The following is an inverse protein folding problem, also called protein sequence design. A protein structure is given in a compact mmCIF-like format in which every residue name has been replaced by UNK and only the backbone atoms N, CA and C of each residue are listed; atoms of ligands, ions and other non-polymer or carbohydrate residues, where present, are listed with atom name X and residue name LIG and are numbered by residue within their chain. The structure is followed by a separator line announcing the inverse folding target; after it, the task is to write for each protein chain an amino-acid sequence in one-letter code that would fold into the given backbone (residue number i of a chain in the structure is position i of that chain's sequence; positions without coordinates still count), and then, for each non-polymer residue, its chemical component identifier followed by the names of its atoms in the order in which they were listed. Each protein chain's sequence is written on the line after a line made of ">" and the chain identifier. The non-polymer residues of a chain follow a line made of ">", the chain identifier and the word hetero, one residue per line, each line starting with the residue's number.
data_IF_556793093174
#
_entry.id   IF_556793093174
#
_cell.length_a   1.000
_cell.length_b   1.000
_cell.length_c   1.000
_cell.angle_alpha   90.00
_cell.angle_beta   90.00
_cell.angle_gamma   90.00
#
_symmetry.space_group_name_H-M   'P 1'
#
loop_
_entity.id
_entity.type
_entity.pdbx_description
1 polymer ?
#
# COMPACT_ATOMS: atom_id res chain seq x y z
N UNK A 1 7.43 -19.36 -20.26
CA UNK A 1 7.60 -18.63 -20.81
C UNK A 1 6.66 -17.93 -22.06
N UNK A 2 6.74 -16.82 -21.58
CA UNK A 2 5.73 -16.13 -22.99
C UNK A 2 6.66 -16.31 -24.34
N UNK A 3 5.32 -16.30 -25.10
CA UNK A 3 6.48 -16.25 -26.96
C UNK A 3 6.89 -14.90 -26.92
N UNK A 4 8.20 -14.70 -28.17
CA UNK A 4 8.05 -13.36 -28.59
C UNK A 4 6.88 -12.88 -28.97
N UNK A 5 5.73 -13.36 -30.12
CA UNK A 5 4.79 -12.80 -30.42
C UNK A 5 3.63 -12.34 -29.06
N UNK A 6 3.37 -13.24 -27.28
CA UNK A 6 3.16 -12.57 -26.54
C UNK A 6 3.46 -11.43 -26.35
N UNK A 7 5.25 -11.07 -26.13
CA UNK A 7 5.58 -9.66 -25.70
C UNK A 7 5.41 -8.65 -26.45
N UNK A 8 5.67 -8.92 -28.14
CA UNK A 8 5.01 -8.29 -28.75
C UNK A 8 3.62 -7.49 -28.67
N UNK A 9 2.73 -8.18 -28.24
CA UNK A 9 1.62 -8.21 -28.24
C UNK A 9 0.85 -7.53 -26.91
N UNK A 10 1.78 -7.38 -25.50
CA UNK A 10 1.93 -6.78 -24.43
C UNK A 10 2.73 -5.76 -24.73
N UNK A 11 3.55 -5.23 -25.44
CA UNK A 11 4.14 -4.28 -25.78
C UNK A 11 3.76 -3.19 -26.26
N UNK A 12 2.72 -3.41 -27.39
CA UNK A 12 1.52 -2.74 -28.14
C UNK A 12 0.36 -2.61 -27.87
N UNK A 13 -0.19 -3.34 -26.62
CA UNK A 13 -1.13 -3.03 -25.45
C UNK A 13 -0.54 -1.36 -24.70
N UNK A 14 0.63 -1.85 -23.84
CA UNK A 14 1.05 -1.09 -22.53
C UNK A 14 1.42 0.40 -23.52
N UNK A 15 1.46 0.31 -24.51
CA UNK A 15 2.01 1.61 -25.23
C UNK A 15 0.37 2.13 -25.64
N UNK A 16 -0.39 1.38 -26.42
CA UNK A 16 -1.84 2.07 -26.44
C UNK A 16 -2.48 2.61 -25.07
N UNK A 17 -2.15 1.95 -23.92
CA UNK A 17 -2.97 2.18 -22.43
C UNK A 17 -2.45 3.55 -22.47
N UNK A 18 -0.92 3.92 -22.42
CA UNK A 18 0.00 4.99 -22.32
C UNK A 18 -0.78 6.47 -22.88
N UNK A 19 -0.59 5.78 -24.26
CA UNK A 19 -1.74 7.21 -24.91
C UNK A 19 -3.09 7.32 -24.50
N UNK A 20 -4.01 6.44 -24.16
CA UNK A 20 -4.96 6.45 -23.61
C UNK A 20 -5.20 7.70 -22.13
N UNK A 21 -4.22 6.88 -21.72
CA UNK A 21 -4.08 6.93 -20.01
C UNK A 21 -3.71 8.69 -19.83
N UNK A 22 -2.79 9.53 -20.63
CA UNK A 22 -2.49 10.64 -20.90
C UNK A 22 -3.18 11.32 -21.58
N UNK A 23 -4.77 11.55 -22.15
CA UNK A 23 -5.00 12.04 -23.17
C UNK A 23 -5.85 13.23 -22.28
N UNK A 24 -5.59 14.28 -22.51
CA UNK A 24 -5.68 15.23 -21.76
C UNK A 24 -7.14 15.95 -21.38
N UNK A 25 -8.24 15.49 -21.88
CA UNK A 25 -9.61 15.55 -21.61
C UNK A 25 -9.44 14.31 -20.36
N UNK A 26 -9.44 13.52 -20.50
CA UNK A 26 -9.21 11.97 -19.57
C UNK A 26 -8.57 12.79 -18.25
N UNK A 27 -7.42 13.12 -18.05
CA UNK A 27 -6.71 13.48 -17.11
C UNK A 27 -7.23 14.62 -16.37
N UNK A 28 -8.09 15.75 -16.65
CA UNK A 28 -8.56 17.00 -16.41
C UNK A 28 -9.68 16.54 -15.70
N UNK A 29 -10.82 15.36 -16.27
CA UNK A 29 -12.14 14.85 -15.54
C UNK A 29 -11.66 13.81 -15.04
N UNK A 30 -10.67 12.73 -14.52
CA UNK A 30 -10.19 12.55 -13.47
C UNK A 30 -10.01 13.30 -12.64
N UNK A 31 -8.77 14.61 -12.80
CA UNK A 31 -8.44 15.37 -11.38
C UNK A 31 -9.81 16.29 -10.76
N UNK A 32 -10.88 16.22 -11.78
CA UNK A 32 -12.43 17.15 -11.11
C UNK A 32 -12.98 16.01 -10.51
N UNK A 33 -12.70 14.84 -10.84
CA UNK A 33 -13.57 13.71 -9.85
C UNK A 33 -12.86 13.69 -8.77
N UNK A 34 -11.28 13.41 -8.72
CA UNK A 34 -10.48 13.12 -7.35
C UNK A 34 -10.66 14.44 -6.35
N UNK A 35 -10.56 15.70 -7.09
CA UNK A 35 -10.87 16.81 -5.97
C UNK A 35 -12.68 16.99 -5.31
N UNK A 36 -13.32 16.42 -6.46
CA UNK A 36 -14.47 16.50 -5.57
C UNK A 36 -14.73 15.65 -4.90
N UNK A 37 -13.97 14.21 -5.16
CA UNK A 37 -14.27 13.29 -4.27
C UNK A 37 -13.51 13.43 -2.78
N UNK A 38 -12.43 13.59 -2.82
CA UNK A 38 -11.44 14.33 -2.21
C UNK A 38 -12.25 15.43 -0.65
N UNK A 39 -12.49 16.19 -1.48
CA UNK A 39 -12.67 17.39 -0.16
C UNK A 39 -14.50 17.18 -0.14
N UNK A 40 -15.20 16.36 -0.97
CA UNK A 40 -16.18 15.58 0.10
C UNK A 40 -16.32 14.66 0.96
N UNK A 41 -14.91 13.53 1.00
CA UNK A 41 -15.49 12.62 1.44
C UNK A 41 -14.06 12.29 2.65
N UNK A 42 -12.93 13.04 2.16
CA UNK A 42 -11.69 12.73 3.19
C UNK A 42 -11.32 13.87 3.93
N UNK A 43 -11.45 14.94 2.98
CA UNK A 43 -10.89 15.75 3.83
C UNK A 43 -11.61 16.78 4.56
N UNK A 44 -13.05 16.84 4.81
CA UNK A 44 -13.71 17.01 6.49
C UNK A 44 -13.64 16.26 7.33
N UNK A 45 -12.86 15.08 7.21
CA UNK A 45 -11.82 14.50 8.45
C UNK A 45 -10.60 14.48 8.56
N UNK A 46 -10.58 15.37 8.22
CA UNK A 46 -8.65 15.72 8.40
C UNK A 46 -7.66 14.77 8.06
N UNK A 47 -8.19 13.77 6.89
CA UNK A 47 -7.51 12.86 5.99
C UNK A 47 -6.78 13.80 4.59
N UNK A 48 -5.86 12.36 4.62
CA UNK A 48 -4.86 12.89 3.27
C UNK A 48 -5.16 11.74 2.25
N UNK A 49 -4.85 12.33 0.85
CA UNK A 49 -4.67 11.36 0.07
C UNK A 49 -3.80 10.93 -1.00
N UNK A 50 -3.41 9.72 -1.50
CA UNK A 50 -2.45 9.30 -2.87
C UNK A 50 -2.72 9.24 -4.03
N UNK A 51 -2.50 9.95 -5.09
CA UNK A 51 -2.79 9.58 -6.14
C UNK A 51 -1.67 8.62 -6.86
N UNK A 52 -1.70 7.49 -7.49
CA UNK A 52 -1.02 6.83 -8.32
C UNK A 52 -1.13 6.38 -9.84
N UNK A 53 0.11 7.45 -10.61
CA UNK A 53 -0.23 7.31 -11.73
C UNK A 53 0.46 6.41 -12.47
N UNK A 54 0.04 6.36 -13.59
CA UNK A 54 0.56 5.36 -15.10
C UNK A 54 2.00 5.57 -15.01
N UNK A 55 2.88 6.62 -15.12
CA UNK A 55 4.37 7.05 -15.20
C UNK A 55 4.42 8.01 -14.39
N UNK A 56 5.65 8.91 -14.44
CA UNK A 56 6.25 10.09 -14.52
C UNK A 56 5.64 10.84 -15.35
N UNK A 57 5.75 10.61 -16.39
CA UNK A 57 5.11 12.08 -17.05
C UNK A 57 3.25 12.44 -16.79
N UNK A 58 2.72 10.61 -16.80
CA UNK A 58 1.46 11.20 -15.59
C UNK A 58 1.35 11.65 -14.72
N UNK A 59 2.63 11.84 -13.75
CA UNK A 59 2.86 12.41 -12.48
C UNK A 59 2.62 13.99 -12.74
N UNK A 60 3.26 14.64 -14.12
CA UNK A 60 3.33 16.06 -14.21
C UNK A 60 2.11 16.30 -14.91
N UNK A 61 1.33 15.88 -15.47
CA UNK A 61 0.51 16.00 -16.18
C UNK A 61 -0.94 16.14 -15.00
N UNK A 62 -1.02 15.21 -13.99
CA UNK A 62 -2.07 15.32 -12.82
C UNK A 62 -1.59 16.62 -11.91
N UNK A 63 -0.56 17.09 -11.92
CA UNK A 63 -0.06 18.09 -10.63
C UNK A 63 0.04 19.34 -11.79
N UNK A 64 -0.18 19.21 -12.95
CA UNK A 64 -0.24 20.44 -13.95
C UNK A 64 -1.97 20.84 -13.86
N UNK A 65 -2.56 19.83 -13.45
CA UNK A 65 -4.25 20.08 -13.70
C UNK A 65 -4.84 19.86 -12.40
N UNK A 66 -3.95 19.59 -11.25
CA UNK A 66 -4.71 19.55 -9.99
C UNK A 66 -4.42 20.89 -9.30
N UNK A 67 -3.33 21.86 -10.10
CA UNK A 67 -2.29 23.29 -9.61
C UNK A 67 -3.88 24.29 -9.99
N UNK A 68 -4.66 23.58 -11.10
CA UNK A 68 -5.50 24.56 -11.41
C UNK A 68 -6.79 24.36 -11.03
N UNK A 69 -7.29 23.66 -9.69
CA UNK A 69 -8.33 23.24 -9.40
C UNK A 69 -8.30 23.58 -7.56
N UNK A 70 -6.96 23.57 -7.19
CA UNK A 70 -6.47 23.50 -5.80
C UNK A 70 -5.29 24.65 -5.67
N UNK A 71 -4.87 25.17 -4.63
CA UNK A 71 -3.70 25.64 -4.47
C UNK A 71 -2.77 24.58 -4.81
N UNK A 72 -1.57 25.51 -5.35
CA UNK A 72 -0.50 24.66 -5.32
C UNK A 72 0.36 23.53 -4.65
N UNK A 73 0.35 24.27 -2.98
CA UNK A 73 0.67 23.60 -2.33
C UNK A 73 0.20 21.84 -1.58
N UNK A 74 -1.28 22.37 -2.10
CA UNK A 74 -2.05 20.86 -1.76
C UNK A 74 -1.35 19.79 -2.29
N UNK A 75 -0.78 19.97 -3.19
CA UNK A 75 -0.30 18.93 -3.95
C UNK A 75 1.10 18.47 -4.02
N UNK A 76 1.80 17.52 -4.10
CA UNK A 76 3.59 17.47 -4.50
C UNK A 76 3.67 15.99 -5.31
N UNK A 77 4.55 16.45 -6.07
CA UNK A 77 5.10 14.91 -6.90
C UNK A 77 5.97 14.39 -6.17
N UNK A 78 6.13 12.91 -6.11
CA UNK A 78 7.15 12.46 -5.51
C UNK A 78 7.85 10.94 -6.21
N UNK A 79 8.63 11.02 -6.91
CA UNK A 79 9.31 10.33 -8.18
C UNK A 79 10.95 9.84 -7.38
N UNK A 80 11.14 8.85 -8.17
CA UNK A 80 12.79 8.70 -8.26
C UNK A 80 13.45 9.36 -9.81
N UNK A 81 14.14 9.89 -9.63
CA UNK A 81 14.94 11.16 -10.95
C UNK A 81 16.04 10.29 -11.15
N UNK A 82 16.15 10.30 -12.36
CA UNK A 82 17.79 9.46 -12.71
C UNK A 82 18.48 11.19 -13.57
N UNK A 83 19.75 11.31 -12.89
CA UNK A 83 20.50 12.52 -13.32
C UNK A 83 21.00 12.34 -14.95
N UNK A 84 20.33 11.65 -15.89
CA UNK A 84 19.95 11.90 -17.41
C UNK A 84 18.74 12.59 -18.01
N UNK A 85 17.85 12.53 -16.78
CA UNK A 85 16.06 12.98 -17.01
C UNK A 85 16.10 14.51 -16.41
N UNK A 86 16.53 15.34 -17.47
CA UNK A 86 16.77 17.02 -16.91
C UNK A 86 15.06 17.41 -16.89
N UNK A 87 14.06 17.67 -18.04
CA UNK A 87 12.92 17.13 -17.53
C UNK A 87 12.18 16.76 -16.08
N UNK A 88 12.80 15.94 -15.36
CA UNK A 88 12.52 16.13 -13.87
C UNK A 88 12.92 16.62 -13.08
N UNK A 89 14.06 17.09 -13.20
CA UNK A 89 15.18 17.60 -12.58
C UNK A 89 14.69 18.57 -11.13
N UNK A 90 13.55 18.94 -11.33
CA UNK A 90 13.13 20.10 -10.77
C UNK A 90 12.14 19.38 -9.65
N UNK A 91 11.69 18.26 -9.37
CA UNK A 91 11.38 17.04 -8.34
C UNK A 91 12.33 16.11 -7.90
N UNK A 92 14.10 16.24 -8.35
CA UNK A 92 14.59 15.75 -7.71
C UNK A 92 14.76 16.13 -5.92
N UNK A 93 14.85 15.11 -5.63
CA UNK A 93 14.76 15.64 -3.72
C UNK A 93 16.02 14.62 -3.38
N UNK A 94 17.03 15.03 -2.22
CA UNK A 94 17.87 14.64 -1.15
C UNK A 94 17.32 13.65 0.00
N UNK A 95 17.53 12.95 0.23
CA UNK A 95 17.09 11.76 1.39
C UNK A 95 16.38 12.70 2.53
N UNK A 96 16.94 13.83 2.96
CA UNK A 96 16.64 14.30 3.71
C UNK A 96 15.51 15.56 3.58
N UNK A 97 15.32 16.44 2.13
CA UNK A 97 14.42 16.94 1.46
C UNK A 97 13.17 15.98 1.53
N UNK A 98 13.11 14.35 0.61
CA UNK A 98 12.28 13.50 0.76
C UNK A 98 11.54 13.67 1.83
N UNK A 99 12.04 13.18 3.01
CA UNK A 99 11.57 12.78 4.38
C UNK A 99 10.56 14.07 4.75
N UNK A 100 11.64 14.97 4.56
CA UNK A 100 10.74 16.33 5.18
C UNK A 100 9.64 16.67 4.25
N UNK A 101 9.35 16.38 3.25
CA UNK A 101 8.22 16.41 2.51
C UNK A 101 7.10 15.61 2.94
N UNK A 102 7.40 14.52 3.77
CA UNK A 102 6.94 12.85 4.14
C UNK A 102 6.47 13.30 5.23
N UNK A 103 7.04 14.13 6.10
CA UNK A 103 6.34 14.85 7.13
C UNK A 103 5.65 15.63 7.62
N UNK A 104 5.79 16.39 6.37
CA UNK A 104 4.92 17.74 6.23
C UNK A 104 3.55 16.98 5.39
N UNK A 105 3.42 15.41 4.90
CA UNK A 105 2.32 14.66 4.66
C UNK A 105 1.74 14.01 6.17
N UNK A 106 2.51 13.87 6.90
CA UNK A 106 2.23 13.21 8.32
C UNK A 106 1.49 14.12 8.83
N UNK A 107 1.71 15.55 9.21
CA UNK A 107 1.43 16.30 9.75
C UNK A 107 -0.14 16.87 9.27
N UNK A 108 -1.53 16.64 10.45
CA UNK A 108 -2.39 17.00 9.88
C UNK A 108 -3.25 18.16 9.28
N UNK A 109 -2.22 19.37 10.08
CA UNK A 109 -2.11 20.77 9.70
C UNK A 109 -1.82 21.35 8.65
N UNK A 110 -0.90 20.55 7.78
CA UNK A 110 -0.25 21.00 6.92
C UNK A 110 -1.05 20.93 5.67
N UNK A 111 -0.92 22.19 4.72
CA UNK A 111 -1.56 22.23 3.81
C UNK A 111 -1.26 21.18 2.53
N UNK A 112 -0.42 20.56 2.46
CA UNK A 112 -0.08 18.99 1.60
C UNK A 112 -0.94 18.61 1.74
N UNK A 113 -2.04 18.07 0.94
CA UNK A 113 -2.94 17.12 0.84
C UNK A 113 -2.92 15.83 -0.17
N UNK A 114 -2.54 16.02 -0.96
CA UNK A 114 -2.37 14.94 -1.88
C UNK A 114 -0.87 14.66 -2.04
N UNK A 115 -0.92 13.44 -2.40
CA UNK A 115 0.73 12.66 -2.80
C UNK A 115 0.72 12.39 -4.41
N UNK A 116 1.24 12.75 -5.19
CA UNK A 116 1.01 12.05 -7.09
C UNK A 116 2.18 11.37 -6.98
N UNK A 117 2.31 10.02 -7.56
CA UNK A 117 3.11 9.04 -7.57
C UNK A 117 3.05 8.08 -8.94
N UNK A 118 3.97 7.57 -8.70
CA UNK A 118 3.69 6.07 -9.69
C UNK A 118 3.97 5.08 -8.80
N UNK A 119 5.43 4.85 -8.24
CA UNK A 119 5.23 2.84 -7.42
C UNK A 119 5.95 3.85 -6.40
N UNK A 120 6.52 4.84 -6.26
CA UNK A 120 7.62 5.50 -4.88
C UNK A 120 6.52 5.17 -4.22
N UNK A 121 6.77 4.77 -2.77
CA UNK A 121 5.59 5.17 -1.57
C UNK A 121 4.56 3.84 -1.42
N UNK A 122 4.48 3.54 -2.13
CA UNK A 122 3.68 2.22 -1.81
C UNK A 122 3.82 0.84 -1.67
N UNK A 123 5.81 1.14 -1.16
CA UNK A 123 5.96 0.49 -0.06
C UNK A 123 6.43 1.07 0.39
N UNK A 124 7.00 0.51 2.22
CA UNK A 124 8.01 1.12 2.74
C UNK A 124 8.03 2.40 3.46
N UNK A 125 6.46 3.06 3.11
CA UNK A 125 6.15 4.19 3.44
C UNK A 125 5.00 4.28 4.51
N UNK A 126 5.11 4.93 5.55
CA UNK A 126 4.23 4.37 6.71
C UNK A 126 3.60 6.28 7.08
N UNK A 127 2.16 6.18 6.79
CA UNK A 127 1.48 7.30 6.97
C UNK A 127 -0.11 7.13 6.73
N UNK A 128 -0.20 6.68 8.70
CA UNK A 128 -1.67 6.62 8.98
C UNK A 128 -2.69 7.41 8.55
N UNK A 129 -2.47 8.65 8.24
CA UNK A 129 -3.17 9.76 8.18
C UNK A 129 -4.07 10.10 6.58
N UNK A 130 -3.08 8.80 5.37
CA UNK A 130 -3.66 8.45 4.31
C UNK A 130 -4.50 7.81 4.10
N UNK A 131 -5.82 8.06 3.79
CA UNK A 131 -7.31 7.72 3.78
C UNK A 131 -7.79 6.94 2.33
N UNK A 132 -7.17 7.80 1.45
CA UNK A 132 -7.71 7.70 0.18
C UNK A 132 -6.51 7.68 -0.88
N UNK A 133 -6.64 6.55 -1.70
CA UNK A 133 -5.90 5.86 -2.90
C UNK A 133 -6.17 5.98 -4.42
N UNK A 134 -6.06 6.86 -4.97
CA UNK A 134 -6.84 7.21 -6.31
C UNK A 134 -5.93 6.49 -7.24
N UNK A 135 -6.01 5.45 -7.94
CA UNK A 135 -5.74 4.23 -9.12
C UNK A 135 -5.54 4.80 -10.10
N UNK A 136 -4.78 5.28 -10.99
CA UNK A 136 -4.78 5.38 -12.34
C UNK A 136 -3.24 4.77 -12.85
N UNK A 137 -3.19 3.75 -12.36
CA UNK A 137 -2.16 2.54 -12.92
C UNK A 137 -2.86 1.13 -12.82
N UNK A 138 -2.45 0.27 -13.75
CA UNK A 138 -2.47 -1.49 -13.41
C UNK A 138 -1.62 -1.80 -12.64
N UNK A 139 -2.22 -2.21 -11.58
CA UNK A 139 -2.01 -2.97 -10.23
C UNK A 139 -2.65 -4.20 -10.15
N UNK A 140 -1.72 -5.17 -9.97
CA UNK A 140 -1.62 -6.60 -9.95
C UNK A 140 -1.09 -7.76 -8.54
N UNK A 141 -2.19 -8.22 -8.21
CA UNK A 141 -1.22 -9.29 -6.85
C UNK A 141 -0.98 -8.76 -5.63
N UNK A 142 0.29 -8.65 -5.21
CA UNK A 142 0.61 -8.13 -4.25
C UNK A 142 0.88 -6.72 -3.93
N UNK A 143 1.21 -6.01 -5.22
CA UNK A 143 1.47 -4.88 -5.40
C UNK A 143 -0.23 -3.66 -4.90
N UNK A 144 -1.03 -4.56 -5.15
CA UNK A 144 -2.62 -4.16 -5.23
C UNK A 144 -2.81 -4.38 -3.78
N UNK A 145 -2.77 -5.50 -2.75
CA UNK A 145 -2.57 -5.80 -1.86
C UNK A 145 -2.06 -4.71 -0.62
N UNK A 146 -0.99 -4.43 -1.46
CA UNK A 146 -0.18 -3.78 -0.57
C UNK A 146 -0.39 -2.06 -0.60
N UNK A 147 -0.82 -2.00 -1.50
CA UNK A 147 -1.50 -0.64 -1.87
C UNK A 147 -2.68 -0.53 -0.68
N UNK A 148 -3.75 -1.45 -0.57
CA UNK A 148 -4.99 -1.85 0.31
C UNK A 148 -4.42 -1.40 1.88
N UNK A 149 -3.31 -2.43 2.18
CA UNK A 149 -3.48 -2.29 3.71
C UNK A 149 -2.87 -1.24 3.63
N UNK A 150 -2.73 -0.46 2.91
CA UNK A 150 -1.50 0.79 3.63
C UNK A 150 -2.62 2.04 3.65
N UNK A 151 -3.54 2.01 2.50
CA UNK A 151 -4.70 3.10 3.42
C UNK A 151 -5.64 2.95 4.25
N UNK A 152 -5.20 1.73 4.71
CA UNK A 152 -6.82 0.71 6.04
C UNK A 152 -5.49 0.87 6.89
N UNK A 153 -4.40 1.34 7.20
CA UNK A 153 -4.11 1.58 8.45
C UNK A 153 -5.08 2.69 9.63
N UNK A 154 -5.20 2.29 10.70
CA UNK A 154 -5.83 2.89 12.13
C UNK A 154 -4.81 3.90 11.88
N UNK A 155 -5.40 4.83 12.66
CA UNK A 155 -4.92 6.17 13.08
C UNK A 155 -6.10 7.18 13.99
N UNK A 156 -7.24 6.95 13.83
CA UNK A 156 -7.62 7.48 15.30
C UNK A 156 -9.30 6.56 15.11
N UNK A 157 -10.27 7.58 16.13
CA UNK A 157 -11.42 6.97 16.00
C UNK A 157 -12.43 6.71 15.01
N UNK A 158 -12.20 7.98 13.90
CA UNK A 158 -12.56 8.67 12.93
C UNK A 158 -12.47 7.39 11.99
N UNK A 159 -11.36 7.45 11.67
CA UNK A 159 -10.87 6.28 10.42
C UNK A 159 -11.02 5.01 10.77
N UNK A 160 -12.27 4.57 10.64
CA UNK A 160 -12.40 2.78 10.56
C UNK A 160 -12.00 2.33 9.36
N UNK A 161 -11.71 3.16 8.11
CA UNK A 161 -11.26 2.16 6.74
C UNK A 161 -10.40 2.92 5.43
N UNK A 162 -10.02 2.44 4.90
CA UNK A 162 -9.16 3.11 3.47
C UNK A 162 -9.77 3.10 2.48
N UNK A 163 -10.10 4.11 2.05
CA UNK A 163 -10.84 3.95 0.69
C UNK A 163 -10.18 4.10 -0.67
N UNK A 164 -10.02 3.11 -1.87
CA UNK A 164 -9.44 3.21 -3.44
C UNK A 164 -10.55 3.57 -4.15
N UNK A 165 -10.32 4.47 -4.88
CA UNK A 165 -10.89 4.93 -5.81
C UNK A 165 -10.16 4.20 -7.40
N UNK A 166 -10.62 3.77 -8.51
CA UNK A 166 -9.65 3.10 -9.24
C UNK A 166 -10.27 3.75 -10.87
N UNK A 167 -10.07 4.13 -11.59
CA UNK A 167 -10.04 4.66 -12.44
C UNK A 167 -9.67 4.14 -14.14
N UNK A 168 -8.98 2.98 -13.84
CA UNK A 168 -8.81 1.59 -14.93
C UNK A 168 -9.66 0.58 -14.74
N UNK A 169 -10.26 0.29 -13.78
CA UNK A 169 -11.17 -0.73 -13.98
C UNK A 169 -10.46 -1.41 -13.42
N UNK A 170 -9.41 -1.98 -12.23
CA UNK A 170 -9.03 -3.04 -11.71
C UNK A 170 -9.76 -3.46 -10.75
N UNK A 171 -11.08 -3.29 -10.70
CA UNK A 171 -11.85 -3.76 -9.61
C UNK A 171 -12.15 -5.68 -9.31
N UNK A 172 -12.16 -5.82 -10.84
CA UNK A 172 -11.89 -7.61 -11.01
C UNK A 172 -10.87 -8.06 -10.34
N UNK A 173 -9.72 -7.80 -10.59
CA UNK A 173 -8.07 -7.68 -10.24
C UNK A 173 -7.83 -7.62 -8.85
N UNK A 174 -9.29 -6.34 -7.81
CA UNK A 174 -9.76 -6.20 -6.70
C UNK A 174 -9.86 -7.66 -6.22
N UNK A 175 -10.82 -8.09 -6.56
CA UNK A 175 -11.87 -8.84 -5.94
C UNK A 175 -11.00 -10.30 -5.72
N UNK A 176 -10.32 -10.97 -7.12
CA UNK A 176 -9.54 -11.62 -7.36
C UNK A 176 -8.55 -11.73 -6.06
N UNK A 177 -7.24 -10.56 -5.80
CA UNK A 177 -7.00 -10.34 -5.04
C UNK A 177 -7.09 -10.30 -3.50
N UNK A 178 -8.49 -10.31 -3.11
CA UNK A 178 -9.11 -10.56 -1.92
C UNK A 178 -9.45 -11.60 -1.68
N UNK A 179 -9.94 -12.15 -2.53
CA UNK A 179 -10.51 -13.83 -2.75
C UNK A 179 -9.00 -14.65 -2.11
N UNK A 180 -7.73 -14.39 -2.68
CA UNK A 180 -6.71 -14.54 -2.78
C UNK A 180 -6.34 -14.48 -1.06
N UNK A 181 -6.16 -13.48 -0.91
CA UNK A 181 -6.18 -12.89 0.74
C UNK A 181 -6.75 -13.89 1.53
N UNK A 182 -8.15 -14.07 1.44
CA UNK A 182 -9.62 -14.64 2.23
C UNK A 182 -8.93 -16.15 1.99
N UNK A 183 -8.54 -16.78 1.09
CA UNK A 183 -8.16 -18.25 1.43
C UNK A 183 -6.64 -18.55 1.53
N UNK A 184 -5.67 -17.53 1.30
CA UNK A 184 -4.60 -18.15 2.78
C UNK A 184 -4.82 -17.65 3.58
N UNK A 185 -6.09 -16.82 3.98
CA UNK A 185 -6.17 -16.88 5.79
C UNK A 185 -6.63 -18.04 6.45
N UNK A 186 -7.76 -18.26 5.62
CA UNK A 186 -8.51 -19.54 5.78
C UNK A 186 -7.38 -21.14 5.86
N UNK A 187 -6.68 -21.30 4.41
CA UNK A 187 -5.18 -22.11 4.62
C UNK A 187 -4.61 -22.06 6.53
N UNK A 188 -4.00 -20.98 6.73
CA UNK A 188 -3.37 -20.25 7.90
C UNK A 188 -4.09 -21.03 8.76
N UNK A 189 -5.26 -20.86 9.17
CA UNK A 189 -6.62 -20.74 10.05
C UNK A 189 -6.40 -22.52 10.43
N UNK A 190 -6.51 -23.13 9.09
CA UNK A 190 -6.30 -24.80 9.15
C UNK A 190 -5.38 -24.89 9.85
N UNK A 191 -4.29 -24.41 9.39
CA UNK A 191 -3.04 -25.16 9.55
C UNK A 191 -2.81 -24.70 11.16
N UNK A 192 -3.74 -23.37 11.91
CA UNK A 192 -3.24 -23.45 13.08
C UNK A 192 -3.77 -24.49 14.05
N UNK A 193 -5.08 -24.69 13.56
CA UNK A 193 -5.69 -25.94 14.02
C UNK A 193 -5.52 -27.12 13.72
N UNK A 194 -4.75 -27.71 13.20
CA UNK A 194 -3.29 -28.65 12.95
C UNK A 194 -2.44 -28.73 13.86
N UNK A 195 -1.58 -27.63 13.81
CA UNK A 195 -0.93 -26.69 14.65
C UNK A 195 -0.93 -27.17 16.49
N UNK A 196 -2.42 -26.85 16.84
CA UNK A 196 -2.91 -27.14 18.07
C UNK A 196 -3.14 -28.09 18.58
N UNK A 197 -3.73 -29.00 17.66
CA UNK A 197 -3.74 -30.65 17.87
C UNK A 197 -2.12 -31.59 18.54
N UNK A 198 -1.41 -31.42 16.90
CA UNK A 198 -0.39 -31.45 17.43
C UNK A 198 0.91 -31.47 18.40
N UNK A 199 0.05 -29.84 18.63
CA UNK A 199 0.76 -28.97 19.74
C UNK A 199 0.70 -29.87 21.27
N UNK A 200 -1.11 -30.19 21.41
CA UNK A 200 -0.94 -31.29 22.41
C UNK A 200 -0.57 -32.72 22.48
N UNK A 201 -0.12 -33.20 21.07
CA UNK A 201 0.51 -34.40 21.35
C UNK A 201 1.83 -34.37 21.71
N UNK A 202 2.41 -33.44 21.31
CA UNK A 202 3.83 -33.26 21.55
C UNK A 202 4.31 -33.03 22.89
N UNK A 203 3.32 -31.91 23.41
CA UNK A 203 3.55 -31.89 24.88
C UNK A 203 2.87 -32.83 25.75
N UNK A 204 2.01 -34.15 25.16
CA UNK A 204 1.87 -34.83 26.02
C UNK A 204 2.79 -35.93 25.59
N UNK A 205 3.73 -36.03 24.58
CA UNK A 205 5.05 -36.72 24.98
C UNK A 205 5.90 -36.11 25.52
N UNK A 206 6.42 -34.76 25.73
CA UNK A 206 7.01 -34.40 26.24
C UNK A 206 6.66 -34.30 28.04
N UNK A 207 5.70 -34.88 28.51
CA UNK A 207 5.65 -34.07 29.84
C UNK A 207 5.76 -35.96 30.63
N UNK A 208 5.60 -37.25 29.24
CA UNK A 208 5.48 -37.66 29.67
C UNK A 208 7.60 -38.53 29.73
N UNK A 209 8.29 -37.58 29.29
CA UNK A 209 9.48 -38.14 29.29
C UNK A 209 9.92 -37.21 31.15
N UNK A 210 9.00 -36.22 31.57
CA UNK A 210 9.41 -35.83 32.97
C UNK A 210 8.26 -36.84 34.42
N UNK A 211 7.94 -37.42 33.71
CA UNK A 211 6.95 -38.41 34.70
C UNK A 211 7.66 -38.82 36.09
N UNK A 212 7.28 -37.99 36.86
CA UNK A 212 8.56 -38.32 38.33
C UNK A 212 8.84 -36.80 39.06
N UNK A 213 8.80 -35.56 37.90
CA UNK A 213 9.49 -34.92 38.33
C UNK A 213 8.20 -33.76 38.81
N UNK A 214 8.91 -33.18 39.61
CA UNK A 214 7.76 -32.68 40.84
C UNK A 214 7.42 -30.84 39.81
N UNK A 215 6.41 -30.75 39.76
CA UNK A 215 6.31 -29.72 38.66
C UNK A 215 5.51 -28.49 39.38
N UNK A 216 5.29 -28.36 40.45
CA UNK A 216 5.36 -26.95 41.36
C UNK A 216 6.46 -26.51 41.73
N UNK A 217 7.15 -26.80 41.72
CA UNK A 217 8.46 -26.22 41.50
C UNK A 217 9.12 -24.96 40.69
N UNK A 218 8.88 -23.87 41.05
CA UNK A 218 9.48 -22.74 39.87
C UNK A 218 10.94 -22.30 39.83
N UNK A 219 11.32 -21.56 38.96
CA UNK A 219 12.60 -21.29 39.29
C UNK A 219 13.81 -22.42 38.99
N UNK A 220 15.27 -22.15 39.41
CA UNK A 220 16.02 -22.72 39.18
C UNK A 220 15.93 -24.05 39.77
N UNK A 221 15.01 -24.28 40.97
CA UNK A 221 14.87 -25.67 41.30
C UNK A 221 14.10 -27.00 40.57
N UNK A 222 13.41 -26.29 39.97
CA UNK A 222 12.46 -26.80 38.65
C UNK A 222 13.50 -26.98 37.64
N UNK A 223 14.68 -26.65 37.27
CA UNK A 223 15.47 -26.73 36.46
C UNK A 223 16.17 -27.89 36.83
N UNK A 224 16.95 -28.10 37.80
CA UNK A 224 17.69 -28.81 38.51
C UNK A 224 17.12 -30.47 38.03
N UNK A 225 16.05 -30.27 38.95
CA UNK A 225 14.99 -31.61 38.84
C UNK A 225 14.34 -32.14 37.64
N UNK A 226 14.09 -31.54 36.59
CA UNK A 226 14.34 -31.66 35.32
C UNK A 226 15.37 -32.17 34.02
N UNK A 227 16.41 -31.79 34.68
CA UNK A 227 18.02 -32.13 34.27
C UNK A 227 18.36 -33.38 35.05
N UNK A 228 17.93 -33.84 35.95
CA UNK A 228 18.13 -34.99 36.82
C UNK A 228 17.00 -36.02 36.40
N UNK A 229 16.27 -36.57 35.35
CA UNK A 229 15.40 -37.06 34.86
C UNK A 229 16.02 -37.29 33.19
#
# INVERSE_FOLDING_TARGET
>A
GLTDLDRDNLGRSAARMSVLVKTPDRIRKVCEDIVKHFQSKVEPNGFKGQIVTFDRESCLLYKTELDKLLQPECSEVVMTVNSNEPQYKPFTRGCDEEERLLDRFRDPNDPLKLLIVTSKLLTGFDAPILQAMYLDKPMRDHTLLQAICRVNRTYSEQKTHGLIVDYLGIFDDVAKALEFDEKSMLAVVTNIQELIEKLSEAMQKCLAFFAGVDRTLEGYEGLIAAQQC
#
